data_IF_051663336845
#
_entry.id   IF_051663336845
#
_cell.length_a   1.000
_cell.length_b   1.000
_cell.length_c   1.000
_cell.angle_alpha   90.00
_cell.angle_beta   90.00
_cell.angle_gamma   90.00
#
_symmetry.space_group_name_H-M   'P 1'
#
loop_
_entity.id
_entity.type
_entity.pdbx_description
1 polymer ?
#
# COMPACT_ATOMS: atom_id res chain seq x y z
N UNK A 1 -12.90 13.43 -24.26
CA UNK A 1 -12.00 12.02 -23.54
C UNK A 1 -11.09 12.23 -24.07
N UNK A 2 -9.71 12.03 -23.44
CA UNK A 2 -8.59 11.68 -23.64
C UNK A 2 -8.36 10.02 -24.29
N UNK A 3 -7.81 9.92 -25.58
CA UNK A 3 -7.42 8.58 -25.39
C UNK A 3 -6.53 7.42 -23.94
N UNK A 4 -7.23 6.28 -23.93
CA UNK A 4 -6.36 5.92 -22.89
C UNK A 4 -5.05 6.13 -22.82
N UNK A 5 -3.67 6.11 -22.09
CA UNK A 5 -2.57 5.68 -22.08
C UNK A 5 -2.08 4.62 -23.24
N UNK A 6 -0.75 4.51 -23.63
CA UNK A 6 -0.58 3.37 -24.47
C UNK A 6 0.08 2.29 -23.04
N UNK A 7 -0.21 1.58 -23.27
CA UNK A 7 0.50 0.25 -22.51
C UNK A 7 1.62 -0.94 -23.25
N UNK A 8 2.25 -0.88 -22.18
CA UNK A 8 3.36 -2.25 -22.33
C UNK A 8 2.74 -3.54 -22.71
N UNK A 9 3.06 -4.87 -23.54
CA UNK A 9 2.08 -5.83 -23.61
C UNK A 9 2.87 -6.58 -22.51
N UNK A 10 2.17 -7.90 -21.85
CA UNK A 10 2.31 -8.61 -21.03
C UNK A 10 3.76 -9.08 -21.11
N UNK A 11 4.78 -8.74 -20.26
CA UNK A 11 5.90 -9.79 -19.84
C UNK A 11 6.60 -10.02 -17.98
N UNK A 12 5.26 -9.96 -17.29
CA UNK A 12 4.91 -10.07 -15.80
C UNK A 12 5.70 -11.49 -15.72
N UNK A 13 6.65 -11.56 -14.84
CA UNK A 13 7.37 -12.58 -14.07
C UNK A 13 6.89 -12.77 -12.54
N UNK A 14 5.60 -12.22 -12.48
CA UNK A 14 5.27 -12.16 -11.33
C UNK A 14 3.88 -13.62 -11.13
N UNK A 15 4.14 -14.30 -12.25
CA UNK A 15 4.08 -16.00 -11.96
C UNK A 15 4.63 -17.19 -11.51
N UNK A 16 6.02 -16.77 -10.48
CA UNK A 16 6.88 -17.01 -9.93
C UNK A 16 6.56 -16.82 -8.72
N UNK A 17 5.57 -16.23 -8.41
CA UNK A 17 5.35 -15.39 -7.09
C UNK A 17 3.86 -16.28 -6.63
N UNK A 18 3.95 -16.22 -5.21
CA UNK A 18 2.12 -16.94 -4.91
C UNK A 18 1.23 -15.84 -5.35
N UNK A 19 -0.10 -16.36 -5.98
CA UNK A 19 -1.24 -15.87 -6.48
C UNK A 19 -2.43 -15.80 -5.26
N UNK A 20 -2.94 -14.75 -4.84
CA UNK A 20 -3.98 -14.41 -3.88
C UNK A 20 -5.45 -14.02 -4.96
N UNK A 21 -6.59 -14.30 -4.69
CA UNK A 21 -7.72 -13.52 -5.62
C UNK A 21 -8.14 -12.73 -5.22
N UNK A 22 -7.80 -12.46 -3.93
CA UNK A 22 -8.03 -11.07 -3.37
C UNK A 22 -7.17 -11.04 -1.94
N UNK A 23 -7.28 -9.68 -1.60
CA UNK A 23 -6.65 -9.24 -0.60
C UNK A 23 -7.18 -9.73 1.03
N UNK A 24 -8.09 -10.44 1.16
CA UNK A 24 -8.73 -11.14 1.81
C UNK A 24 -7.62 -12.59 2.05
N UNK A 25 -7.48 -13.04 1.00
CA UNK A 25 -6.84 -14.27 0.92
C UNK A 25 -5.99 -14.08 0.96
N UNK A 26 -4.41 -13.25 0.64
CA UNK A 26 -3.49 -12.79 1.06
C UNK A 26 -3.45 -12.57 2.63
N UNK A 27 -4.43 -11.95 3.47
CA UNK A 27 -4.30 -11.70 4.64
C UNK A 27 -4.31 -12.85 5.19
N UNK A 28 -5.28 -13.51 5.09
CA UNK A 28 -5.58 -15.20 5.79
C UNK A 28 -4.13 -15.98 5.79
N UNK A 29 -3.62 -15.80 4.49
CA UNK A 29 -2.27 -16.63 4.20
C UNK A 29 -0.58 -16.02 5.35
N UNK A 30 -1.26 -14.56 5.40
CA UNK A 30 0.00 -13.60 5.97
C UNK A 30 -0.37 -14.11 7.37
N UNK A 31 -1.87 -14.33 8.12
CA UNK A 31 -2.01 -14.48 9.21
C UNK A 31 -1.48 -15.83 9.92
N UNK A 32 -1.48 -17.04 8.70
CA UNK A 32 -0.82 -18.35 8.64
C UNK A 32 -0.01 -18.40 8.90
N UNK A 33 1.12 -17.94 8.19
CA UNK A 33 2.66 -18.07 8.22
C UNK A 33 3.11 -17.60 9.44
N UNK A 34 2.95 -16.44 9.70
CA UNK A 34 3.53 -15.60 10.87
C UNK A 34 2.89 -16.54 12.48
N UNK A 35 1.68 -17.54 12.60
CA UNK A 35 1.02 -17.51 13.48
C UNK A 35 1.92 -18.43 14.99
N UNK A 36 3.27 -18.90 14.46
CA UNK A 36 4.13 -19.15 15.72
C UNK A 36 3.90 -17.93 16.70
N UNK A 37 3.70 -17.70 17.76
CA UNK A 37 4.23 -16.68 18.78
C UNK A 37 5.98 -16.72 19.14
N UNK A 38 6.47 -15.30 18.78
CA UNK A 38 7.64 -15.60 19.48
C UNK A 38 8.56 -13.93 18.89
N UNK A 39 9.60 -13.81 18.54
CA UNK A 39 10.50 -13.46 17.89
C UNK A 39 10.30 -14.21 16.05
N UNK A 40 9.69 -14.53 15.65
CA UNK A 40 9.35 -14.82 14.26
C UNK A 40 8.97 -13.69 13.71
N UNK A 41 10.12 -13.63 12.26
CA UNK A 41 10.06 -13.24 11.41
C UNK A 41 9.90 -13.67 10.01
N UNK A 42 9.06 -14.09 9.45
CA UNK A 42 9.11 -14.01 7.75
C UNK A 42 10.00 -13.10 6.97
N UNK A 43 11.33 -13.60 6.41
CA UNK A 43 11.70 -12.64 5.03
C UNK A 43 11.49 -12.61 4.11
N UNK A 44 11.33 -11.38 3.75
CA UNK A 44 11.28 -11.68 2.10
C UNK A 44 9.93 -12.02 1.35
N UNK A 45 8.83 -11.89 2.00
CA UNK A 45 7.63 -12.55 1.58
C UNK A 45 7.42 -11.61 0.51
N UNK A 46 7.01 -12.26 -0.87
CA UNK A 46 6.19 -11.87 -2.04
C UNK A 46 4.83 -12.42 -2.55
N UNK A 47 3.92 -11.52 -2.82
CA UNK A 47 2.54 -11.86 -3.48
C UNK A 47 1.79 -11.03 -3.74
N UNK A 48 1.01 -11.79 -4.74
CA UNK A 48 0.49 -10.61 -5.94
C UNK A 48 -0.93 -10.96 -5.61
N UNK A 49 -1.97 -10.28 -5.60
CA UNK A 49 -3.44 -9.93 -5.59
C UNK A 49 -4.14 -9.70 -6.73
N UNK A 50 -4.83 -10.39 -7.39
CA UNK A 50 -5.21 -10.43 -9.13
C UNK A 50 -6.15 -9.29 -8.83
N UNK A 51 -7.43 -9.22 -7.32
CA UNK A 51 -7.86 -8.00 -7.76
C UNK A 51 -7.85 -7.28 -6.76
N UNK A 52 -7.43 -6.29 -6.91
CA UNK A 52 -6.87 -5.05 -5.87
C UNK A 52 -8.10 -4.23 -5.83
N UNK A 53 -9.24 -4.59 -6.45
CA UNK A 53 -10.35 -3.26 -5.88
C UNK A 53 -10.59 -3.45 -4.38
N UNK A 54 -11.26 -1.62 -4.28
CA UNK A 54 -11.60 -1.22 -3.22
C UNK A 54 -11.90 -2.57 -2.44
N UNK A 55 -13.52 -3.17 -3.45
CA UNK A 55 -14.02 -3.55 -2.37
C UNK A 55 -13.81 -5.07 -1.85
N UNK A 56 -12.84 -5.52 -3.00
CA UNK A 56 -11.72 -6.93 -2.69
C UNK A 56 -10.80 -6.67 -1.61
N UNK A 57 -10.35 -5.29 -1.14
CA UNK A 57 -9.66 -5.32 -0.51
C UNK A 57 -10.31 -4.31 0.56
N UNK A 58 -11.23 -4.31 0.86
CA UNK A 58 -12.02 -4.15 2.26
C UNK A 58 -12.00 -4.96 3.13
N UNK A 59 -11.06 -5.58 4.05
CA UNK A 59 -10.76 -6.52 5.19
C UNK A 59 -11.54 -6.27 6.17
N UNK A 60 -12.64 -6.27 6.70
CA UNK A 60 -12.63 -6.05 8.16
C UNK A 60 -12.36 -7.05 9.21
N UNK A 61 -11.92 -6.25 10.59
CA UNK A 61 -11.23 -6.75 11.66
C UNK A 61 -11.84 -6.31 12.73
N UNK A 62 -11.47 -6.80 14.08
CA UNK A 62 -12.56 -6.19 15.34
C UNK A 62 -11.24 -4.91 15.34
N UNK A 63 -9.59 -4.70 14.93
CA UNK A 63 -8.77 -3.89 14.84
C UNK A 63 -9.41 -2.68 14.41
N UNK A 64 -10.26 -3.05 12.90
CA UNK A 64 -10.44 -2.65 11.73
C UNK A 64 -11.74 -2.67 11.33
N UNK A 65 -12.87 -2.15 11.64
CA UNK A 65 -13.97 -2.37 11.38
C UNK A 65 -13.89 -1.25 10.01
N UNK A 66 -15.00 -1.38 8.59
CA UNK A 66 -14.95 -0.48 7.76
C UNK A 66 -14.67 1.25 8.17
N UNK A 67 -15.57 1.42 9.05
CA UNK A 67 -15.48 3.15 9.47
C UNK A 67 -13.81 3.69 9.57
N UNK A 68 -13.15 2.31 9.74
CA UNK A 68 -11.41 3.08 10.64
C UNK A 68 -10.99 2.47 9.23
N UNK A 69 -10.92 1.85 8.82
CA UNK A 69 -10.67 1.35 7.08
C UNK A 69 -10.52 2.96 6.40
N UNK A 70 -11.93 3.59 6.04
CA UNK A 70 -12.40 4.85 5.27
C UNK A 70 -11.61 5.87 5.82
N UNK A 71 -11.21 5.55 7.45
CA UNK A 71 -10.96 6.93 8.30
C UNK A 71 -9.32 7.25 8.23
N UNK A 72 -8.73 6.11 8.33
CA UNK A 72 -6.90 6.21 7.60
C UNK A 72 -6.90 6.15 6.45
N UNK A 73 -7.85 5.49 5.30
CA UNK A 73 -7.68 5.94 3.90
C UNK A 73 -8.02 7.45 3.69
N UNK A 74 -8.66 7.71 4.04
CA UNK A 74 -9.01 9.03 3.86
C UNK A 74 -8.03 10.34 4.19
N UNK A 75 -7.31 10.07 5.57
CA UNK A 75 -6.19 10.71 6.01
C UNK A 75 -4.89 10.23 5.60
N UNK A 76 -4.74 9.16 4.94
CA UNK A 76 -3.58 8.88 4.17
C UNK A 76 -3.19 9.20 2.95
N UNK A 77 -4.32 9.51 2.38
CA UNK A 77 -4.73 10.03 0.78
C UNK A 77 -4.59 11.54 1.17
N UNK A 78 -4.83 12.16 2.09
CA UNK A 78 -4.62 13.53 2.46
C UNK A 78 -6.24 14.46 1.94
N UNK A 79 -7.16 13.52 2.50
CA UNK A 79 -8.27 13.86 1.75
C UNK A 79 -8.98 14.62 3.28
N UNK A 80 -10.08 15.28 2.97
CA UNK A 80 -10.77 15.98 4.82
C UNK A 80 -11.43 14.62 5.03
N UNK A 81 -11.24 14.56 6.20
CA UNK A 81 -12.10 13.91 7.28
C UNK A 81 -12.86 14.64 8.39
N UNK A 82 -13.54 14.47 9.13
CA UNK A 82 -14.28 15.13 10.32
C UNK A 82 -13.74 15.02 11.74
N UNK A 83 -13.73 16.12 12.61
CA UNK A 83 -13.27 15.82 14.04
C UNK A 83 -13.69 14.48 14.64
N UNK A 84 -14.93 13.84 14.46
CA UNK A 84 -15.91 13.07 15.09
C UNK A 84 -15.11 11.75 14.62
N UNK A 85 -14.32 11.57 13.25
CA UNK A 85 -13.82 10.65 12.71
C UNK A 85 -12.65 10.29 13.34
N UNK A 86 -11.81 11.19 13.77
CA UNK A 86 -10.75 11.29 14.22
C UNK A 86 -10.78 10.85 15.74
N UNK A 87 -11.84 11.38 16.54
CA UNK A 87 -12.19 11.10 17.96
C UNK A 87 -12.76 9.73 18.35
N UNK A 88 -13.13 9.09 16.98
CA UNK A 88 -13.93 7.89 16.88
C UNK A 88 -12.50 6.65 16.48
N UNK A 89 -11.65 6.96 15.19
CA UNK A 89 -10.95 5.73 14.49
C UNK A 89 -9.43 6.12 15.57
N UNK A 90 -9.09 7.27 15.45
CA UNK A 90 -7.46 7.41 15.43
C UNK A 90 -7.03 6.80 17.21
N UNK A 91 -6.21 5.51 16.75
CA UNK A 91 -5.93 5.08 17.78
C UNK A 91 -4.04 4.21 17.35
N UNK A 92 -3.12 4.40 18.42
CA UNK A 92 -1.92 4.38 18.46
C UNK A 92 -1.57 2.49 17.65
N UNK A 93 -2.30 1.94 18.27
CA UNK A 93 -2.26 0.96 18.03
C UNK A 93 -2.51 0.22 16.35
N UNK A 94 -3.47 1.23 15.67
CA UNK A 94 -3.80 1.07 14.32
C UNK A 94 -2.62 1.57 13.56
N UNK A 95 -1.59 1.90 13.85
CA UNK A 95 -0.01 2.17 13.06
C UNK A 95 0.48 3.28 13.59
N UNK A 96 0.49 3.64 14.87
CA UNK A 96 0.86 4.79 15.00
C UNK A 96 1.72 6.06 14.02
N UNK A 97 2.75 6.65 14.25
CA UNK A 97 3.27 7.16 13.33
C UNK A 97 3.82 6.71 12.20
N UNK A 98 4.48 5.43 12.41
CA UNK A 98 4.95 4.46 11.25
C UNK A 98 4.12 4.53 10.08
N UNK A 99 2.47 4.16 9.86
CA UNK A 99 1.56 3.95 9.35
C UNK A 99 0.51 5.16 8.91
N UNK A 100 2.07 6.67 8.85
CA UNK A 100 1.19 8.20 8.46
C UNK A 100 1.75 8.31 7.35
N UNK A 101 1.25 7.87 5.93
CA UNK A 101 1.56 8.55 4.97
C UNK A 101 1.42 9.74 4.27
N UNK A 102 0.41 10.66 4.83
CA UNK A 102 0.12 11.97 4.30
C UNK A 102 0.48 12.95 3.65
N UNK A 103 1.76 13.01 4.16
CA UNK A 103 2.94 14.25 4.18
C UNK A 103 2.94 14.25 2.12
N UNK A 104 2.71 15.01 2.15
CA UNK A 104 2.62 15.42 0.36
C UNK A 104 2.52 14.26 -0.87
N UNK A 105 0.86 13.31 -0.18
CA UNK A 105 0.92 12.63 -1.14
C UNK A 105 -0.43 13.35 -1.80
N UNK A 106 -0.79 14.08 -2.23
CA UNK A 106 -1.76 15.08 -3.13
C UNK A 106 -1.00 15.29 -4.43
N UNK A 107 0.43 15.88 -3.74
CA UNK A 107 1.54 15.98 -4.99
C UNK A 107 2.36 14.95 -5.65
N UNK A 108 2.32 13.71 -4.30
CA UNK A 108 2.78 12.87 -4.98
C UNK A 108 2.07 12.11 -6.31
N UNK A 109 0.54 11.94 -6.22
CA UNK A 109 -0.12 11.46 -7.12
C UNK A 109 -0.30 12.30 -8.18
N UNK A 110 -0.54 13.30 -7.92
CA UNK A 110 -0.57 14.46 -9.67
C UNK A 110 0.94 14.22 -10.10
N UNK A 111 2.25 14.40 -9.44
CA UNK A 111 3.03 13.94 -10.08
C UNK A 111 3.40 12.59 -10.51
N UNK A 112 2.93 11.38 -10.02
CA UNK A 112 2.65 10.58 -11.03
C UNK A 112 1.40 9.99 -12.18
N UNK A 113 0.49 10.75 -11.97
CA UNK A 113 -0.05 10.91 -12.74
C UNK A 113 0.14 11.75 -13.91
N UNK A 114 0.76 12.50 -13.98
CA UNK A 114 1.45 13.50 -14.79
C UNK A 114 2.69 12.94 -15.84
N UNK A 115 3.28 11.48 -15.17
CA UNK A 115 4.57 11.08 -15.28
C UNK A 115 3.81 9.50 -16.40
N UNK A 116 2.63 9.25 -15.86
CA UNK A 116 2.21 8.18 -16.38
C UNK A 116 0.99 8.59 -17.61
N UNK A 117 0.90 9.88 -17.68
CA UNK A 117 0.02 10.29 -18.74
C UNK A 117 0.87 10.58 -20.13
N UNK A 118 1.82 11.33 -19.68
CA UNK A 118 3.01 11.97 -20.19
C UNK A 118 3.63 10.62 -21.22
N UNK A 119 4.44 10.61 -20.35
CA UNK A 119 5.46 8.69 -20.83
C UNK A 119 4.73 7.71 -20.21
N UNK A 120 3.78 6.97 -20.97
CA UNK A 120 2.95 5.82 -20.26
C UNK A 120 3.62 4.60 -20.18
N UNK A 121 5.02 4.82 -20.48
CA UNK A 121 5.92 3.32 -20.71
C UNK A 121 7.15 4.02 -19.34
N UNK A 122 7.11 5.06 -18.86
CA UNK A 122 8.25 5.52 -17.53
C UNK A 122 8.34 4.37 -16.51
N UNK A 123 9.73 4.45 -16.59
CA UNK A 123 10.22 3.49 -15.65
C UNK A 123 10.42 4.34 -13.98
N UNK A 124 9.58 5.54 -13.84
CA UNK A 124 9.74 6.53 -13.12
C UNK A 124 8.30 6.59 -12.72
N UNK A 125 7.27 6.09 -13.04
CA UNK A 125 5.92 6.48 -12.11
C UNK A 125 6.15 5.80 -10.61
N UNK A 126 6.56 6.33 -9.29
CA UNK A 126 7.11 6.20 -8.67
C UNK A 126 6.24 6.82 -6.99
N UNK A 127 5.45 6.47 -6.57
CA UNK A 127 5.34 7.07 -5.27
C UNK A 127 6.15 7.02 -3.82
N UNK A 128 7.25 7.66 -3.71
CA UNK A 128 8.32 7.41 -2.37
C UNK A 128 6.99 7.98 -1.18
N UNK A 129 7.18 7.18 -0.11
CA UNK A 129 6.54 7.46 1.52
C UNK A 129 7.13 8.59 1.96
N UNK A 130 8.69 8.24 2.67
CA UNK A 130 9.12 8.64 3.66
C UNK A 130 10.21 10.07 3.41
N UNK A 131 10.59 10.03 1.90
CA UNK A 131 10.96 11.15 1.40
C UNK A 131 10.82 12.22 0.97
N UNK A 132 9.79 13.12 1.18
CA UNK A 132 8.70 14.25 0.81
C UNK A 132 9.83 15.60 1.59
N UNK A 133 10.49 15.09 2.56
CA UNK A 133 11.34 15.99 3.34
C UNK A 133 12.49 16.04 3.70
N UNK A 134 12.75 14.58 4.52
CA UNK A 134 13.87 14.11 4.59
C UNK A 134 14.79 12.76 3.76
N UNK A 135 15.60 13.35 3.73
CA UNK A 135 16.71 12.68 2.93
C UNK A 135 17.00 11.10 3.78
N UNK A 136 17.99 9.98 2.60
CA UNK A 136 18.13 9.02 3.24
C UNK A 136 19.04 9.24 4.43
N UNK A 137 20.34 10.26 4.11
CA UNK A 137 21.50 10.58 4.82
C UNK A 137 21.03 11.00 6.60
N UNK A 138 20.05 11.40 6.61
CA UNK A 138 19.84 12.38 7.48
C UNK A 138 18.23 11.98 8.66
N UNK A 139 18.11 10.37 8.14
CA UNK A 139 17.01 9.62 8.56
C UNK A 139 17.45 9.04 10.01
N UNK A 140 16.86 9.57 11.45
CA UNK A 140 16.73 9.19 12.79
C UNK A 140 16.09 7.82 12.74
N UNK A 141 16.28 6.21 12.84
CA UNK A 141 15.60 5.22 12.86
C UNK A 141 15.09 5.29 14.45
N UNK A 142 15.31 5.69 15.43
CA UNK A 142 14.46 6.22 16.46
C UNK A 142 13.19 7.05 16.45
N UNK A 143 12.86 7.98 15.57
CA UNK A 143 12.21 8.60 15.52
C UNK A 143 11.30 7.70 14.35
N UNK A 144 10.22 6.50 14.77
CA UNK A 144 9.23 6.19 14.43
C UNK A 144 8.56 7.37 13.35
N UNK A 145 8.24 8.40 13.04
CA UNK A 145 7.41 8.98 11.89
C UNK A 145 8.51 8.99 10.89
N UNK A 146 10.22 8.98 11.23
CA UNK A 146 10.35 8.59 9.60
C UNK A 146 10.80 7.54 9.19
N UNK A 147 10.57 6.29 10.01
CA UNK A 147 10.59 5.09 9.57
C UNK A 147 9.43 4.21 9.11
N UNK A 148 8.25 4.74 8.04
CA UNK A 148 7.52 4.65 7.46
C UNK A 148 8.10 3.22 6.79
N UNK A 149 7.04 2.08 7.05
CA UNK A 149 6.72 0.55 6.85
C UNK A 149 6.85 0.68 5.21
N UNK A 150 5.84 1.43 4.12
CA UNK A 150 5.74 0.92 2.97
C UNK A 150 6.88 2.10 2.63
N UNK A 151 7.56 1.79 1.84
CA UNK A 151 8.88 2.65 1.13
C UNK A 151 8.51 3.44 0.10
N UNK A 152 7.94 2.31 -1.07
CA UNK A 152 7.42 3.14 -2.07
C UNK A 152 6.31 2.23 -3.02
N UNK A 153 5.86 2.54 -3.54
CA UNK A 153 4.69 2.01 -4.81
C UNK A 153 4.93 2.44 -6.01
N UNK A 154 5.23 1.41 -7.08
CA UNK A 154 5.66 1.49 -7.99
C UNK A 154 4.69 0.70 -9.00
N UNK A 155 4.35 2.24 -10.65
CA UNK A 155 2.72 1.72 -10.94
C UNK A 155 3.57 1.91 -12.34
N UNK A 156 2.79 1.38 -13.30
CA UNK A 156 3.30 0.90 -14.45
C UNK A 156 1.63 0.34 -15.54
N UNK A 157 2.16 0.85 -16.58
CA UNK A 157 0.82 0.49 -17.26
C UNK A 157 1.02 -0.75 -18.23
N UNK A 158 0.55 -1.79 -18.46
CA UNK A 158 1.03 -3.25 -18.71
C UNK A 158 -0.12 -3.73 -19.13
N UNK A 159 -0.52 -4.67 -20.33
CA UNK A 159 -1.97 -5.05 -20.54
C UNK A 159 -3.16 -4.37 -20.77
N UNK A 160 -2.89 -2.44 -21.08
CA UNK A 160 -4.45 -1.96 -20.52
C UNK A 160 -4.60 -1.60 -19.39
N UNK A 161 -3.84 -2.04 -18.35
CA UNK A 161 -4.41 -1.74 -16.97
C UNK A 161 -3.16 -1.24 -15.99
N UNK A 162 -3.65 -0.41 -15.15
CA UNK A 162 -2.74 0.03 -13.88
C UNK A 162 -2.32 -1.22 -13.25
N UNK A 163 -0.82 -1.46 -12.74
CA UNK A 163 -0.64 -2.32 -11.77
C UNK A 163 0.37 -1.66 -10.92
N UNK A 164 0.35 -1.98 -10.01
CA UNK A 164 1.42 -1.72 -9.15
C UNK A 164 2.41 -2.50 -8.06
N UNK A 165 3.07 -2.16 -7.71
CA UNK A 165 4.05 -2.77 -6.78
C UNK A 165 4.28 -2.09 -5.64
N UNK A 166 3.87 -2.73 -4.30
CA UNK A 166 4.61 -1.98 -3.32
C UNK A 166 5.48 -3.20 -2.06
N UNK A 167 6.49 -1.78 -2.12
CA UNK A 167 7.66 -2.33 -1.01
C UNK A 167 7.80 -2.01 0.54
N UNK A 168 7.28 -3.08 1.21
CA UNK A 168 7.36 -2.41 2.18
C UNK A 168 8.31 -3.14 3.41
N UNK A 169 9.29 -2.43 3.97
CA UNK A 169 10.05 -2.56 4.95
C UNK A 169 9.88 -3.59 5.78
N UNK A 170 8.70 -3.37 6.17
CA UNK A 170 7.83 -4.09 7.63
C UNK A 170 7.03 -4.52 7.61
N UNK A 171 5.67 -5.35 7.77
CA UNK A 171 4.60 -5.61 7.41
C UNK A 171 3.94 -6.53 8.84
N UNK A 172 3.22 -5.60 9.86
CA UNK A 172 2.40 -6.32 10.96
C UNK A 172 0.98 -7.15 10.02
N UNK A 173 0.68 -8.37 10.31
CA UNK A 173 0.10 -9.08 9.77
C UNK A 173 -1.62 -8.17 10.17
N UNK A 174 -1.50 -8.02 11.47
CA UNK A 174 -2.96 -7.15 12.27
C UNK A 174 -2.70 -5.72 11.37
N UNK A 175 -2.23 -4.84 10.81
CA UNK A 175 -2.18 -3.93 10.36
C UNK A 175 -2.25 -3.75 8.86
N UNK A 176 -1.93 -5.34 8.40
CA UNK A 176 -1.96 -5.13 6.77
C UNK A 176 -3.43 -4.44 6.09
N UNK A 177 -4.51 -5.14 6.63
CA UNK A 177 -5.86 -4.80 6.03
C UNK A 177 -5.87 -3.14 5.83
N UNK A 178 -5.22 -2.65 6.68
CA UNK A 178 -5.42 -1.20 6.46
C UNK A 178 -4.65 -0.64 5.57
N UNK A 179 -3.28 -1.57 5.63
CA UNK A 179 -2.37 -0.23 4.23
C UNK A 179 -2.78 -1.21 2.92
N UNK A 180 -3.53 -2.32 3.23
CA UNK A 180 -4.35 -2.58 1.31
C UNK A 180 -5.53 -1.63 0.95
N UNK A 181 -6.00 -1.35 2.39
CA UNK A 181 -7.53 -0.88 1.79
C UNK A 181 -6.75 0.47 1.38
N UNK A 182 -6.21 1.42 1.79
CA UNK A 182 -5.19 2.63 1.14
C UNK A 182 -4.89 2.42 -0.04
N UNK A 183 -4.24 1.20 -0.23
CA UNK A 183 -3.57 0.91 -1.84
C UNK A 183 -3.81 0.58 -2.24
N UNK A 184 -5.25 -0.42 -2.66
CA UNK A 184 -6.38 -0.11 -3.55
C UNK A 184 -7.15 1.28 -3.96
N UNK A 185 -7.61 1.90 -2.76
CA UNK A 185 -7.90 3.40 -2.92
C UNK A 185 -7.25 4.34 -3.69
N UNK A 186 -5.61 3.95 -3.39
CA UNK A 186 -4.92 4.81 -4.34
C UNK A 186 -4.78 4.49 -5.93
N UNK A 187 -4.86 3.20 -6.14
CA UNK A 187 -4.56 2.59 -7.25
C UNK A 187 -5.77 2.67 -7.94
N UNK A 188 -7.03 2.58 -7.65
CA UNK A 188 -8.19 2.82 -7.86
C UNK A 188 -8.34 4.67 -8.39
N UNK A 189 -8.03 5.54 -7.85
CA UNK A 189 -8.03 6.72 -7.81
C UNK A 189 -6.79 7.14 -8.91
N UNK A 190 -5.57 6.67 -8.98
CA UNK A 190 -4.57 6.93 -10.38
C UNK A 190 -5.30 6.23 -11.55
N UNK A 191 -5.81 4.94 -11.38
CA UNK A 191 -6.29 4.05 -12.35
C UNK A 191 -7.91 4.74 -13.39
N UNK A 192 -8.63 5.75 -12.19
CA UNK A 192 -9.72 6.57 -12.68
C UNK A 192 -9.17 7.64 -13.47
N UNK A 193 -8.52 8.70 -13.39
CA UNK A 193 -7.65 9.52 -14.32
C UNK A 193 -6.40 9.28 -14.93
N UNK A 194 -6.30 8.27 -15.16
CA UNK A 194 -5.96 7.77 -16.19
C UNK A 194 -7.05 7.05 -17.21
N UNK A 195 -7.74 6.71 -17.09
CA UNK A 195 -9.44 5.97 -17.34
C UNK A 195 -8.33 5.07 -18.31
N UNK A 196 -7.95 3.99 -17.37
CA UNK A 196 -7.40 2.91 -17.49
C UNK A 196 -8.27 1.50 -16.11
N UNK A 197 -8.00 0.18 -16.48
CA UNK A 197 -8.85 -0.59 -16.03
C UNK A 197 -7.81 -0.72 -14.84
N UNK A 198 -7.90 -1.05 -13.60
CA UNK A 198 -7.12 -1.60 -12.37
C UNK A 198 -6.44 -3.11 -12.63
N UNK A 199 -5.39 -2.71 -12.85
CA UNK A 199 -4.59 -4.65 -12.94
C UNK A 199 -4.22 -5.28 -11.31
N UNK A 200 -3.49 -5.90 -11.65
CA UNK A 200 -2.82 -6.59 -10.35
C UNK A 200 -2.13 -5.90 -9.69
N UNK A 201 -1.85 -6.14 -8.21
CA UNK A 201 -0.67 -5.41 -6.87
C UNK A 201 -0.15 -6.39 -6.63
N UNK A 202 1.25 -6.46 -6.60
CA UNK A 202 2.68 -7.61 -6.02
C UNK A 202 2.48 -6.39 -4.70
N UNK A 203 3.12 -7.13 -3.92
CA UNK A 203 2.98 -6.79 -2.48
C UNK A 203 4.49 -7.63 -1.48
N UNK A 204 5.69 -6.75 -2.02
CA UNK A 204 6.79 -6.93 -1.40
C UNK A 204 7.26 -7.12 0.28
N UNK A 205 7.24 -7.69 0.89
CA UNK A 205 7.48 -7.30 2.49
C UNK A 205 9.04 -8.05 2.79
N UNK A 206 9.99 -7.17 3.26
CA UNK A 206 10.99 -7.56 3.77
C UNK A 206 10.77 -8.37 5.05
N UNK A 207 10.16 -7.67 5.83
CA UNK A 207 10.33 -8.02 7.06
C UNK A 207 8.17 -8.37 7.58
N UNK A 208 8.35 -9.46 8.22
CA UNK A 208 6.32 -9.89 8.16
C UNK A 208 6.59 -10.39 9.55
N UNK A 209 5.39 -10.15 10.13
CA UNK A 209 5.70 -10.50 11.99
C UNK A 209 3.75 -10.19 12.47
N UNK A 210 3.55 -11.67 12.94
CA UNK A 210 2.49 -11.30 13.30
C UNK A 210 1.55 -10.58 13.71
N UNK A 211 2.00 -9.89 15.10
CA UNK A 211 1.98 -8.65 15.48
C UNK A 211 2.75 -7.91 15.84
N UNK A 212 2.56 -6.35 16.87
CA UNK A 212 3.14 -5.68 17.78
C UNK A 212 4.58 -6.31 18.37
N UNK A 213 3.99 -7.29 19.78
CA UNK A 213 4.77 -8.22 20.28
C UNK A 213 5.74 -9.03 20.26
N UNK A 214 6.28 -9.13 18.41
CA UNK A 214 6.66 -9.93 18.04
C UNK A 214 8.12 -9.25 17.89
N UNK A 215 9.35 -9.50 18.90
CA UNK A 215 10.76 -8.63 19.31
C UNK A 215 11.14 -8.07 18.23
N UNK A 216 11.58 -8.10 17.45
CA UNK A 216 11.94 -7.63 15.77
C UNK A 216 11.22 -6.18 15.65
N UNK A 217 10.73 -5.41 16.59
CA UNK A 217 10.07 -3.85 15.92
C UNK A 217 11.22 -2.69 16.36
#
# INVERSE_FOLDING_TARGET
>A
MSSPPKCAPSKNLNTAYPHFPTAKEMYAHLREITKPGGEYVVRNFVGVIEDISVEASTVETELFPKGALEYYTKKNMGWQYSQEEYDTWQLAERGGAQGDYREGMQAKMKNLIDCLQTEPLSKRGVIPIPYSTVGSQTIDWTDQGQNKCCRELHFYLEDGKLKCTGIVRMQNANIYVKNIHFFATLIDHVAKELNVPVGEYTHWITNLCHDRNATSC
#
